data_IF_058534589537
#
_entry.id   IF_058534589537
#
_cell.length_a   1.000
_cell.length_b   1.000
_cell.length_c   1.000
_cell.angle_alpha   90.00
_cell.angle_beta   90.00
_cell.angle_gamma   90.00
#
_symmetry.space_group_name_H-M   'P 1'
#
loop_
_entity.id
_entity.type
_entity.pdbx_description
1 polymer ?
#
# COMPACT_ATOMS: atom_id res chain seq x y z
N UNK A 1 39.76 -2.57 -0.53
CA UNK A 1 40.32 -0.91 -0.63
C UNK A 1 39.47 -0.10 -1.65
N UNK A 2 39.19 0.66 -1.06
CA UNK A 2 38.64 1.75 -1.65
C UNK A 2 39.18 3.00 -1.99
N UNK A 3 39.30 3.35 -3.03
CA UNK A 3 40.25 5.05 -2.71
C UNK A 3 40.20 5.96 -2.74
N UNK A 4 40.65 7.07 -1.58
CA UNK A 4 40.13 8.50 -0.98
C UNK A 4 38.97 9.29 -2.15
N UNK A 5 39.77 9.33 -3.42
CA UNK A 5 39.20 10.00 -4.63
C UNK A 5 37.67 9.34 -4.99
N UNK A 6 37.38 7.81 -4.97
CA UNK A 6 35.97 7.46 -4.97
C UNK A 6 35.45 8.10 -3.72
N UNK A 7 35.71 8.37 -2.36
CA UNK A 7 34.96 8.78 -1.23
C UNK A 7 34.76 9.78 -1.42
N UNK A 8 35.21 10.76 -1.63
CA UNK A 8 35.48 12.63 -1.84
C UNK A 8 33.99 12.30 -2.98
N UNK A 9 33.54 11.71 -4.16
CA UNK A 9 32.36 11.88 -4.99
C UNK A 9 31.17 11.84 -4.22
N UNK A 10 31.00 11.28 -2.10
CA UNK A 10 30.22 11.42 -1.41
C UNK A 10 30.08 12.38 -1.24
N UNK A 11 28.72 13.48 -1.26
CA UNK A 11 28.78 14.93 -1.44
C UNK A 11 28.99 15.41 0.35
N UNK A 12 28.60 14.24 1.16
CA UNK A 12 28.66 14.42 2.72
C UNK A 12 29.81 14.60 3.37
N UNK A 13 30.47 13.89 2.73
CA UNK A 13 31.89 13.40 3.10
C UNK A 13 32.99 15.16 2.14
N UNK A 14 32.64 15.61 1.33
CA UNK A 14 33.13 16.67 0.26
C UNK A 14 32.63 17.75 1.10
N UNK A 15 31.64 18.04 1.85
CA UNK A 15 31.27 18.92 2.29
C UNK A 15 31.59 19.32 3.67
N UNK A 16 32.04 18.12 4.67
CA UNK A 16 33.05 18.12 5.94
C UNK A 16 34.65 18.89 5.70
N UNK A 17 35.13 18.31 4.77
CA UNK A 17 36.79 18.26 4.19
C UNK A 17 36.51 17.95 2.97
N UNK A 18 37.46 18.11 1.88
CA UNK A 18 38.41 17.37 0.75
C UNK A 18 39.56 16.93 0.59
N UNK A 19 40.45 17.45 1.87
CA UNK A 19 41.75 17.14 1.83
C UNK A 19 41.80 15.53 2.43
N UNK A 20 42.85 14.63 1.68
CA UNK A 20 43.16 13.33 2.08
C UNK A 20 43.78 12.84 3.59
N UNK A 21 44.44 13.97 3.23
CA UNK A 21 45.30 13.63 4.82
C UNK A 21 44.65 14.38 5.80
N UNK A 22 43.43 15.03 6.12
CA UNK A 22 42.73 15.38 7.24
C UNK A 22 41.53 14.00 7.60
N UNK A 23 41.71 13.59 6.26
CA UNK A 23 40.64 12.36 6.66
C UNK A 23 41.50 11.19 6.82
N UNK A 24 42.56 10.92 6.50
CA UNK A 24 43.41 9.94 7.09
C UNK A 24 43.71 10.65 8.74
N UNK A 25 43.72 11.46 8.92
CA UNK A 25 44.36 11.66 9.90
C UNK A 25 43.13 11.85 11.13
N UNK A 26 42.04 11.80 10.46
CA UNK A 26 40.52 11.80 11.42
C UNK A 26 40.78 10.29 11.73
N UNK A 27 40.49 9.62 10.74
CA UNK A 27 40.25 7.82 10.49
C UNK A 27 41.51 7.39 11.50
N UNK A 28 42.85 7.82 11.87
CA UNK A 28 43.79 6.99 12.46
C UNK A 28 43.36 7.59 14.44
N UNK A 29 42.77 8.49 14.54
CA UNK A 29 42.15 8.90 15.78
C UNK A 29 40.50 8.25 16.07
N UNK A 30 39.88 7.68 15.13
CA UNK A 30 39.26 6.72 15.66
C UNK A 30 38.80 5.76 16.46
N UNK A 31 37.78 5.79 17.36
CA UNK A 31 38.16 4.51 18.80
C UNK A 31 37.52 3.38 18.49
N UNK A 32 36.25 3.31 17.09
CA UNK A 32 35.39 2.04 16.89
C UNK A 32 35.97 1.07 15.72
N UNK A 33 37.14 1.23 15.38
CA UNK A 33 38.63 0.22 14.80
C UNK A 33 37.58 -0.47 13.43
N UNK A 34 36.69 0.44 12.72
CA UNK A 34 35.26 -0.36 11.70
C UNK A 34 36.18 -0.27 10.64
N UNK A 35 37.22 0.95 10.43
CA UNK A 35 37.89 1.37 8.79
C UNK A 35 39.13 1.36 9.55
N UNK A 36 39.84 0.31 8.34
CA UNK A 36 41.69 0.23 8.08
C UNK A 36 42.20 1.18 7.16
N UNK A 37 42.86 1.68 7.36
CA UNK A 37 43.74 1.95 6.40
C UNK A 37 45.19 1.55 5.65
N UNK A 38 45.06 1.69 4.24
CA UNK A 38 46.41 1.21 3.54
C UNK A 38 47.81 1.91 4.06
N UNK A 39 48.83 1.08 3.92
CA UNK A 39 50.15 0.78 4.22
C UNK A 39 50.50 2.64 3.56
N UNK A 40 50.09 2.75 2.40
CA UNK A 40 50.57 4.00 1.62
C UNK A 40 49.62 5.40 1.74
N UNK A 41 48.32 4.76 2.77
CA UNK A 41 47.63 5.85 3.15
C UNK A 41 46.52 7.15 1.67
N UNK A 42 46.05 5.63 1.12
CA UNK A 42 45.91 6.32 -0.22
C UNK A 42 44.42 5.58 -0.29
N UNK A 43 44.31 4.43 0.11
CA UNK A 43 42.25 3.62 0.59
C UNK A 43 42.21 3.27 1.76
N UNK A 44 41.05 2.97 2.12
CA UNK A 44 40.26 2.81 2.93
C UNK A 44 39.33 1.39 2.34
N UNK A 45 39.63 0.78 3.93
CA UNK A 45 38.54 -0.86 3.92
C UNK A 45 37.78 -0.69 5.14
N UNK A 46 36.57 -1.69 5.09
CA UNK A 46 36.51 -2.02 6.28
C UNK A 46 37.05 -2.68 7.00
N UNK A 47 37.34 -3.00 8.22
CA UNK A 47 38.14 -4.14 8.74
C UNK A 47 37.29 -5.50 8.70
N UNK A 48 38.55 -6.58 7.93
CA UNK A 48 38.07 -7.68 7.64
C UNK A 48 37.63 -8.46 8.65
N UNK A 49 37.64 -8.40 10.13
CA UNK A 49 37.52 -9.24 11.32
C UNK A 49 35.85 -8.41 11.67
N UNK A 50 35.68 -7.10 11.51
CA UNK A 50 34.17 -7.01 11.52
C UNK A 50 33.58 -7.23 10.68
N UNK A 51 32.68 -8.27 10.17
CA UNK A 51 32.14 -8.88 9.59
C UNK A 51 30.69 -8.41 9.51
N UNK A 52 29.76 -8.27 8.34
CA UNK A 52 29.21 -7.72 8.11
C UNK A 52 27.56 -8.21 8.99
N UNK A 53 26.99 -7.92 9.41
CA UNK A 53 26.21 -8.30 10.00
C UNK A 53 25.31 -8.74 9.13
N UNK A 54 24.44 -10.03 9.30
CA UNK A 54 23.47 -11.19 8.47
C UNK A 54 22.71 -10.52 8.61
N UNK A 55 21.99 -9.84 7.38
CA UNK A 55 20.31 -10.01 6.98
C UNK A 55 19.12 -10.67 6.86
N UNK A 56 19.17 -10.99 8.36
CA UNK A 56 17.94 -12.32 8.76
C UNK A 56 16.79 -11.29 9.24
N UNK A 57 15.82 -12.39 9.64
CA UNK A 57 14.71 -11.99 10.20
C UNK A 57 14.54 -10.98 12.15
N UNK A 58 15.78 -11.58 12.57
CA UNK A 58 16.14 -11.56 14.11
C UNK A 58 16.78 -10.03 13.95
N UNK A 59 17.78 -9.89 13.11
CA UNK A 59 18.22 -8.77 13.21
C UNK A 59 17.36 -8.10 12.80
N UNK A 60 15.92 -8.22 12.13
CA UNK A 60 15.13 -6.96 11.56
C UNK A 60 14.15 -6.56 13.05
N UNK A 61 14.02 -7.68 13.64
CA UNK A 61 13.55 -7.19 14.83
C UNK A 61 13.82 -6.61 15.95
N UNK A 62 15.31 -7.06 16.29
CA UNK A 62 15.78 -6.38 17.10
C UNK A 62 16.72 -4.78 16.83
N UNK A 63 16.65 -4.45 15.42
CA UNK A 63 16.56 -3.14 15.03
C UNK A 63 15.23 -2.50 15.19
N UNK A 64 14.04 -3.40 14.87
CA UNK A 64 12.94 -2.67 14.92
C UNK A 64 12.68 -2.16 16.73
N UNK A 65 12.78 -3.18 17.65
CA UNK A 65 12.99 -2.97 19.03
C UNK A 65 13.75 -1.85 19.58
N UNK A 66 15.02 -1.47 18.76
CA UNK A 66 15.45 -0.25 19.65
C UNK A 66 15.19 0.41 18.40
N UNK A 67 14.48 1.14 17.85
CA UNK A 67 14.11 1.93 16.98
C UNK A 67 13.02 2.78 17.32
N UNK A 68 13.27 4.16 17.78
CA UNK A 68 12.09 5.09 17.78
C UNK A 68 11.56 6.00 16.60
N UNK A 69 10.07 5.87 16.28
CA UNK A 69 9.80 6.88 15.69
C UNK A 69 9.12 8.40 16.15
N UNK A 70 10.40 9.42 14.93
CA UNK A 70 10.30 10.57 15.76
C UNK A 70 9.30 11.54 15.14
N UNK A 71 8.11 12.18 15.08
CA UNK A 71 7.06 12.84 14.24
C UNK A 71 7.24 14.42 14.98
N UNK A 72 7.22 15.54 14.04
CA UNK A 72 7.02 16.99 14.12
C UNK A 72 7.99 17.89 13.71
N UNK A 73 8.89 17.42 12.41
CA UNK A 73 10.06 17.81 11.82
C UNK A 73 9.31 18.82 10.96
N UNK A 74 9.85 20.00 10.68
CA UNK A 74 9.68 20.82 9.66
C UNK A 74 9.86 19.69 8.37
N UNK A 75 9.09 20.46 7.16
CA UNK A 75 9.10 19.57 6.34
C UNK A 75 10.29 20.16 5.41
N UNK A 76 11.44 21.12 5.59
CA UNK A 76 11.98 21.63 4.75
C UNK A 76 13.31 21.61 5.32
N UNK A 77 13.02 20.38 6.74
CA UNK A 77 14.22 20.23 7.50
C UNK A 77 15.67 19.45 6.73
N UNK A 78 16.84 19.50 6.60
CA UNK A 78 17.90 18.50 6.01
C UNK A 78 18.20 17.54 7.13
N UNK A 79 18.84 16.22 6.38
CA UNK A 79 19.51 15.20 7.23
C UNK A 79 20.37 15.86 7.96
N UNK A 80 21.34 16.95 7.98
CA UNK A 80 22.05 17.55 8.42
C UNK A 80 21.85 17.57 9.93
N UNK A 81 20.91 18.98 10.16
CA UNK A 81 20.51 19.50 10.91
C UNK A 81 19.85 18.32 11.91
N UNK A 82 18.78 16.82 11.15
CA UNK A 82 18.47 15.84 12.20
C UNK A 82 19.23 15.25 12.78
N UNK A 83 20.43 15.01 12.24
CA UNK A 83 21.94 14.29 12.80
C UNK A 83 22.33 15.10 14.07
N UNK A 84 22.48 16.65 13.36
CA UNK A 84 23.53 17.55 14.75
C UNK A 84 22.22 17.27 16.22
N UNK A 85 20.16 17.61 15.59
CA UNK A 85 19.57 17.04 16.92
C UNK A 85 19.58 16.07 17.86
N UNK A 86 20.12 14.95 16.98
CA UNK A 86 19.98 13.26 17.64
C UNK A 86 21.49 13.53 17.98
N UNK A 87 22.46 14.20 17.89
CA UNK A 87 23.67 14.40 18.82
C UNK A 87 23.65 15.47 19.40
N UNK A 88 22.72 16.23 20.01
CA UNK A 88 22.83 16.86 21.34
C UNK A 88 22.27 15.93 22.28
N UNK A 89 21.42 14.52 22.33
CA UNK A 89 21.18 13.35 22.90
C UNK A 89 22.48 12.95 23.74
N UNK A 90 22.43 12.73 24.83
CA UNK A 90 23.02 11.50 25.41
C UNK A 90 23.03 10.07 24.93
N UNK A 91 21.94 9.71 24.65
CA UNK A 91 21.81 8.55 23.90
C UNK A 91 22.04 8.08 22.36
N UNK A 92 22.58 7.31 21.71
CA UNK A 92 23.57 6.74 21.14
C UNK A 92 22.69 6.51 19.67
N UNK A 93 22.39 7.37 18.76
CA UNK A 93 22.13 6.48 17.45
C UNK A 93 22.90 6.44 16.41
N UNK A 94 22.60 4.99 16.30
CA UNK A 94 23.41 4.71 15.02
C UNK A 94 22.79 5.00 13.53
N UNK A 95 21.53 4.88 13.39
CA UNK A 95 21.31 5.67 12.00
C UNK A 95 19.60 6.45 12.44
N UNK A 96 19.60 7.29 11.09
CA UNK A 96 18.29 8.53 11.26
C UNK A 96 17.77 8.19 9.76
N UNK A 97 16.86 7.30 9.21
CA UNK A 97 16.05 7.16 8.33
C UNK A 97 15.01 8.53 8.22
N UNK A 98 15.03 9.31 7.57
CA UNK A 98 14.20 10.12 7.31
C UNK A 98 13.37 9.57 6.16
N UNK A 99 11.63 9.66 6.41
CA UNK A 99 10.35 9.33 5.97
C UNK A 99 9.85 9.86 4.86
N UNK A 100 10.19 9.65 3.52
CA UNK A 100 9.46 10.16 2.36
C UNK A 100 8.29 10.04 1.36
N UNK A 101 7.84 10.47 0.95
CA UNK A 101 6.54 10.20 -0.11
C UNK A 101 7.04 10.77 -1.50
N UNK A 102 7.01 9.83 -2.28
CA UNK A 102 6.73 10.33 -3.84
C UNK A 102 5.40 11.06 -4.15
N UNK A 103 6.20 12.40 -4.28
CA UNK A 103 5.29 13.65 -4.78
C UNK A 103 4.92 13.47 -6.34
N UNK A 104 4.23 13.04 -7.10
CA UNK A 104 3.41 12.56 -8.17
C UNK A 104 3.80 13.67 -9.71
N UNK A 105 3.19 15.03 -8.87
CA UNK A 105 3.38 15.74 -9.81
C UNK A 105 4.76 16.24 -9.95
N UNK A 106 5.56 16.29 -9.37
CA UNK A 106 7.18 16.76 -9.00
C UNK A 106 7.75 15.80 -9.59
N UNK A 107 7.58 14.34 -9.27
CA UNK A 107 8.57 13.30 -9.24
C UNK A 107 9.86 12.97 -8.39
N UNK A 108 9.69 13.99 -7.22
CA UNK A 108 10.33 14.02 -5.99
C UNK A 108 9.95 13.49 -4.57
N UNK A 109 11.05 13.05 -4.11
CA UNK A 109 10.84 12.41 -2.66
C UNK A 109 10.71 13.38 -1.63
N UNK A 110 9.80 14.10 -1.42
CA UNK A 110 9.51 14.67 -0.07
C UNK A 110 9.83 14.27 1.39
N UNK A 111 10.02 14.98 2.19
CA UNK A 111 9.94 14.85 3.56
C UNK A 111 8.53 14.32 4.42
N UNK A 112 7.62 13.61 4.92
CA UNK A 112 7.08 13.47 5.93
C UNK A 112 6.80 14.42 7.07
N UNK A 113 8.09 14.73 7.66
CA UNK A 113 8.54 15.57 9.19
C UNK A 113 8.45 14.72 9.89
N UNK A 114 9.11 13.23 9.33
CA UNK A 114 8.97 12.26 10.36
C UNK A 114 9.92 11.40 10.28
N UNK A 115 11.16 10.80 11.07
CA UNK A 115 12.05 10.14 10.57
C UNK A 115 11.87 8.63 11.57
N UNK A 116 13.13 7.82 11.35
CA UNK A 116 12.79 6.36 12.58
C UNK A 116 14.63 6.83 12.83
N UNK A 117 14.86 6.99 14.39
CA UNK A 117 15.75 7.23 14.80
C UNK A 117 16.39 5.52 15.42
N UNK A 118 17.56 4.75 14.90
CA UNK A 118 17.73 3.46 15.67
C UNK A 118 18.67 3.81 16.16
N UNK A 119 18.71 3.57 17.39
CA UNK A 119 19.79 3.73 18.57
C UNK A 119 20.49 2.43 19.00
N UNK A 120 21.81 2.68 19.29
CA UNK A 120 22.80 1.37 19.94
C UNK A 120 22.44 0.44 20.67
N UNK A 121 21.44 0.51 21.47
CA UNK A 121 20.61 0.16 22.51
C UNK A 121 19.40 -0.03 23.11
N UNK A 122 19.00 -0.84 23.79
CA UNK A 122 17.54 -0.77 23.48
C UNK A 122 16.99 0.37 25.25
N UNK A 123 18.01 0.00 26.03
CA UNK A 123 18.73 1.21 26.77
C UNK A 123 18.12 2.34 26.54
N UNK A 124 19.41 2.99 25.45
CA UNK A 124 19.38 3.75 24.73
C UNK A 124 17.72 4.50 24.67
N UNK A 125 17.09 3.46 23.67
CA UNK A 125 15.33 3.99 23.30
C UNK A 125 14.76 4.27 24.31
N UNK A 126 14.85 3.38 25.60
CA UNK A 126 13.87 3.51 26.64
C UNK A 126 14.12 4.79 27.56
N UNK A 127 15.61 5.42 27.63
CA UNK A 127 15.86 6.81 28.06
C UNK A 127 15.25 7.98 27.11
N UNK A 128 15.53 7.53 26.10
CA UNK A 128 15.02 8.44 24.71
C UNK A 128 13.17 9.38 25.00
N UNK A 129 12.88 7.52 25.39
CA UNK A 129 11.09 7.77 25.34
C UNK A 129 10.82 8.31 26.93
N UNK A 130 11.64 8.00 27.60
CA UNK A 130 11.55 8.40 29.04
C UNK A 130 11.30 9.88 29.28
N UNK A 131 12.26 10.87 28.00
CA UNK A 131 12.20 12.23 28.14
C UNK A 131 10.67 12.79 27.93
N UNK A 132 10.40 13.45 28.78
CA UNK A 132 8.85 14.13 29.28
C UNK A 132 8.23 14.74 27.81
N UNK A 133 9.33 15.97 27.42
CA UNK A 133 9.07 16.48 26.19
C UNK A 133 10.59 16.66 25.04
N UNK A 134 10.29 16.44 23.89
CA UNK A 134 10.89 16.35 23.01
C UNK A 134 11.02 17.58 21.92
N UNK A 135 11.51 18.77 22.29
CA UNK A 135 11.56 19.98 21.34
C UNK A 135 12.40 20.07 20.29
N UNK A 136 12.09 20.34 18.83
CA UNK A 136 12.63 20.75 17.87
C UNK A 136 12.33 22.17 17.21
N UNK A 137 13.29 23.31 17.33
CA UNK A 137 12.88 24.58 16.81
C UNK A 137 11.70 24.91 17.09
N UNK A 138 11.36 25.06 18.71
CA UNK A 138 10.27 25.36 19.36
C UNK A 138 9.24 24.47 18.89
N UNK A 139 8.60 23.58 18.06
CA UNK A 139 7.65 22.74 17.84
C UNK A 139 7.56 21.06 18.81
N UNK A 140 6.89 20.75 19.52
CA UNK A 140 6.80 19.73 20.32
C UNK A 140 6.74 18.30 19.55
N UNK A 141 7.85 17.44 19.35
CA UNK A 141 7.85 16.05 18.73
C UNK A 141 7.10 15.02 19.45
N UNK A 142 6.38 14.45 18.53
CA UNK A 142 5.85 13.03 18.85
C UNK A 142 6.77 12.09 19.19
N UNK A 143 7.36 11.31 20.12
CA UNK A 143 8.06 10.40 20.03
C UNK A 143 7.21 9.25 20.37
N UNK A 144 7.06 7.74 19.75
CA UNK A 144 6.78 7.01 19.94
C UNK A 144 7.81 5.34 19.95
N UNK A 145 7.81 4.21 20.54
CA UNK A 145 8.59 3.15 19.69
C UNK A 145 8.08 2.84 18.34
N UNK A 146 9.29 2.15 17.11
CA UNK A 146 8.54 2.19 15.83
C UNK A 146 7.67 0.94 15.84
N UNK A 147 7.42 -0.06 16.92
CA UNK A 147 6.86 -0.83 17.35
C UNK A 147 5.21 -0.16 16.91
N UNK A 148 5.14 0.02 18.08
CA UNK A 148 3.90 1.09 18.74
C UNK A 148 3.61 1.78 17.24
N UNK A 149 4.10 2.60 16.49
CA UNK A 149 3.77 3.38 15.71
C UNK A 149 3.12 2.05 14.17
N UNK A 150 3.94 0.76 14.53
CA UNK A 150 3.67 -0.08 13.36
C UNK A 150 2.19 -0.49 13.56
N UNK A 151 1.87 -0.86 14.76
CA UNK A 151 0.77 -1.48 15.11
C UNK A 151 -0.30 -0.45 14.88
N UNK A 152 -0.02 0.39 15.36
CA UNK A 152 -1.29 1.73 15.44
C UNK A 152 -1.86 1.63 13.72
N UNK A 153 -0.59 1.60 12.94
CA UNK A 153 -1.12 1.78 11.50
C UNK A 153 -1.59 0.58 10.98
N UNK A 154 -1.07 -0.33 11.56
CA UNK A 154 -2.00 -1.98 11.17
C UNK A 154 -3.72 -1.70 11.27
N UNK A 155 -4.07 -1.02 13.04
CA UNK A 155 -5.18 -1.52 12.99
C UNK A 155 -5.76 0.02 12.09
N UNK A 156 -5.36 0.98 11.93
CA UNK A 156 -6.04 1.94 10.86
C UNK A 156 -6.32 1.27 9.86
N UNK A 157 -5.34 0.64 9.23
CA UNK A 157 -5.35 -0.03 8.30
C UNK A 157 -6.82 -1.34 8.00
N UNK A 158 -6.62 -2.12 9.19
CA UNK A 158 -7.53 -3.24 9.47
C UNK A 158 -9.01 -1.63 9.48
N UNK A 159 -9.42 -1.11 10.21
CA UNK A 159 -10.32 -0.13 9.91
C UNK A 159 -10.75 0.04 8.55
N UNK A 160 -9.81 0.60 8.21
CA UNK A 160 -10.21 1.17 6.71
C UNK A 160 -10.77 0.48 5.79
N UNK A 161 -10.17 -0.60 5.97
CA UNK A 161 -10.78 -1.88 4.97
C UNK A 161 -12.11 -2.60 5.46
N UNK A 162 -12.07 -3.21 6.64
CA UNK A 162 -13.50 -3.37 7.09
C UNK A 162 -14.65 -2.44 7.41
N UNK A 163 -14.48 -0.70 7.10
CA UNK A 163 -15.26 0.52 6.32
C UNK A 163 -15.72 0.49 5.25
N UNK A 164 -14.91 -0.04 4.19
CA UNK A 164 -15.21 -0.11 2.91
C UNK A 164 -15.82 -1.10 2.73
N UNK A 165 -15.54 -2.36 2.82
CA UNK A 165 -16.03 -3.79 3.26
C UNK A 165 -17.38 -4.15 3.83
N UNK A 166 -18.10 -2.90 4.82
CA UNK A 166 -19.04 -2.59 4.93
C UNK A 166 -19.72 -1.27 4.14
N UNK A 167 -19.36 -0.53 3.29
CA UNK A 167 -19.77 0.05 2.55
C UNK A 167 -20.19 -0.52 1.03
N UNK A 168 -19.42 -1.63 0.73
CA UNK A 168 -19.82 -2.81 -0.58
C UNK A 168 -20.56 -3.23 -0.20
N UNK A 169 -20.63 -3.79 1.19
CA UNK A 169 -22.29 -4.70 1.62
C UNK A 169 -23.20 -4.24 1.70
N UNK A 170 -23.16 -2.64 1.83
CA UNK A 170 -24.95 -2.02 1.86
C UNK A 170 -24.75 -1.55 0.80
N UNK A 171 -23.72 -1.29 -0.55
CA UNK A 171 -24.43 -0.93 -1.76
C UNK A 171 -24.38 -2.10 -2.60
N UNK A 172 -24.74 -3.41 -2.10
CA UNK A 172 -24.76 -4.55 -2.52
C UNK A 172 -26.17 -4.67 -3.54
N UNK A 173 -26.09 -4.10 -4.67
CA UNK A 173 -27.65 -4.42 -5.13
C UNK A 173 -28.30 -5.97 -4.84
N UNK A 174 -29.14 -5.97 -4.14
CA UNK A 174 -30.03 -6.92 -4.02
C UNK A 174 -30.72 -7.73 -4.82
N UNK A 175 -30.06 -8.38 -6.02
CA UNK A 175 -30.49 -9.17 -6.79
C UNK A 175 -32.10 -10.07 -6.67
N UNK A 176 -32.84 -9.60 -7.34
CA UNK A 176 -34.07 -10.43 -7.61
C UNK A 176 -34.34 -11.46 -7.70
N UNK A 177 -34.08 -12.93 -6.51
CA UNK A 177 -33.81 -14.43 -6.59
C UNK A 177 -35.14 -15.06 -7.80
N UNK A 178 -35.06 -15.67 -8.43
CA UNK A 178 -36.13 -16.10 -9.07
C UNK A 178 -36.58 -15.38 -10.29
N UNK A 179 -36.31 -14.14 -10.76
CA UNK A 179 -36.28 -13.22 -11.50
C UNK A 179 -35.61 -13.51 -13.26
N UNK A 180 -35.18 -15.01 -13.72
CA UNK A 180 -34.73 -14.78 -15.03
C UNK A 180 -35.25 -15.94 -15.33
N UNK A 181 -35.93 -16.07 -16.61
CA UNK A 181 -36.35 -17.41 -17.34
C UNK A 181 -35.58 -17.63 -18.25
N UNK A 182 -34.91 -19.01 -18.87
CA UNK A 182 -34.34 -19.40 -19.48
C UNK A 182 -35.85 -19.99 -21.00
N UNK A 183 -35.32 -19.55 -21.89
CA UNK A 183 -36.09 -19.97 -23.36
C UNK A 183 -35.33 -21.00 -24.00
N UNK A 184 -36.01 -22.12 -24.78
CA UNK A 184 -35.38 -22.47 -25.95
C UNK A 184 -36.58 -22.83 -26.83
N UNK A 185 -35.91 -23.09 -28.49
CA UNK A 185 -36.74 -23.48 -29.58
C UNK A 185 -37.02 -22.32 -30.03
N UNK A 186 -36.30 -21.19 -30.26
CA UNK A 186 -36.41 -20.32 -31.24
C UNK A 186 -36.21 -20.27 -32.42
N UNK A 187 -36.61 -19.86 -33.50
CA UNK A 187 -36.52 -19.72 -34.88
C UNK A 187 -35.50 -18.65 -35.45
N UNK A 188 -35.32 -18.53 -36.42
CA UNK A 188 -33.95 -17.62 -37.07
C UNK A 188 -34.87 -16.60 -37.95
N UNK A 189 -36.61 -15.95 -37.30
CA UNK A 189 -37.63 -15.53 -38.09
C UNK A 189 -38.03 -14.73 -36.38
N UNK A 190 -37.73 -15.20 -35.56
CA UNK A 190 -37.87 -14.30 -34.37
C UNK A 190 -37.11 -13.00 -33.66
N UNK A 191 -37.93 -11.96 -33.86
CA UNK A 191 -36.89 -10.91 -32.91
C UNK A 191 -36.89 -10.60 -31.60
N UNK A 192 -36.25 -10.20 -30.65
CA UNK A 192 -36.29 -10.18 -29.25
C UNK A 192 -37.78 -9.20 -29.28
N UNK A 193 -38.20 -8.29 -29.73
CA UNK A 193 -39.25 -7.32 -29.82
C UNK A 193 -40.12 -8.15 -29.94
N UNK A 194 -40.53 -9.32 -30.68
CA UNK A 194 -42.07 -9.98 -30.63
C UNK A 194 -41.75 -10.85 -29.36
N UNK A 195 -40.84 -11.66 -29.00
CA UNK A 195 -40.72 -12.40 -27.45
C UNK A 195 -41.59 -11.01 -26.65
N UNK A 196 -40.77 -9.70 -26.83
CA UNK A 196 -41.08 -8.57 -25.41
C UNK A 196 -42.75 -8.62 -25.90
N UNK A 197 -43.26 -8.63 -27.26
CA UNK A 197 -44.81 -7.89 -27.34
C UNK A 197 -45.78 -9.56 -26.48
N UNK A 198 -44.88 -10.25 -26.80
CA UNK A 198 -45.86 -11.71 -26.16
C UNK A 198 -46.02 -11.49 -24.52
N UNK A 199 -44.43 -11.36 -24.18
CA UNK A 199 -44.23 -11.30 -22.57
C UNK A 199 -45.18 -10.12 -22.10
N UNK A 200 -45.34 -8.82 -22.62
CA UNK A 200 -46.51 -7.85 -22.37
C UNK A 200 -47.69 -8.19 -22.26
N UNK A 201 -48.08 -9.23 -23.39
CA UNK A 201 -49.72 -9.74 -23.39
C UNK A 201 -50.17 -10.31 -21.98
N UNK A 202 -49.10 -11.15 -21.24
CA UNK A 202 -49.06 -12.03 -20.23
C UNK A 202 -49.14 -11.03 -19.13
N UNK A 203 -48.79 -9.69 -19.09
CA UNK A 203 -48.98 -8.65 -17.98
C UNK A 203 -47.65 -9.02 -17.04
N UNK A 204 -46.16 -9.30 -17.36
CA UNK A 204 -45.48 -9.64 -17.21
C UNK A 204 -44.47 -8.45 -17.03
N UNK A 205 -43.95 -7.83 -16.45
CA UNK A 205 -42.81 -6.93 -16.17
C UNK A 205 -41.78 -6.99 -16.79
N UNK A 206 -40.88 -7.22 -17.78
CA UNK A 206 -39.42 -7.41 -18.33
C UNK A 206 -38.70 -6.29 -18.49
N UNK A 207 -37.65 -6.71 -17.37
CA UNK A 207 -36.71 -5.57 -16.96
C UNK A 207 -35.42 -5.75 -18.41
N UNK A 208 -35.08 -6.64 -18.79
CA UNK A 208 -34.40 -7.39 -19.87
C UNK A 208 -34.12 -8.29 -20.67
N UNK A 209 -33.99 -8.45 -21.96
CA UNK A 209 -33.98 -9.35 -22.88
C UNK A 209 -32.74 -10.07 -23.05
N UNK A 210 -31.82 -10.97 -22.93
CA UNK A 210 -30.91 -11.18 -23.57
C UNK A 210 -31.15 -12.64 -24.92
N UNK A 211 -31.35 -12.22 -26.21
CA UNK A 211 -31.33 -12.24 -27.35
C UNK A 211 -31.04 -12.20 -29.08
N UNK A 212 -30.31 -12.87 -29.31
CA UNK A 212 -30.25 -12.04 -30.68
C UNK A 212 -31.07 -12.77 -31.76
N UNK A 213 -31.14 -12.26 -32.58
CA UNK A 213 -31.78 -13.31 -33.58
C UNK A 213 -31.71 -14.06 -34.30
N UNK A 214 -31.90 -15.83 -34.50
CA UNK A 214 -31.40 -16.71 -34.82
C UNK A 214 -30.61 -17.56 -33.89
N UNK A 215 -30.68 -17.26 -32.77
CA UNK A 215 -30.27 -17.99 -31.46
C UNK A 215 -31.43 -19.00 -31.18
N UNK A 216 -30.97 -20.05 -31.24
CA UNK A 216 -32.12 -20.88 -30.23
C UNK A 216 -32.77 -21.40 -29.10
N UNK A 217 -31.70 -20.16 -28.36
CA UNK A 217 -32.15 -19.98 -26.99
C UNK A 217 -31.74 -18.87 -26.13
N UNK A 218 -32.69 -18.20 -25.44
CA UNK A 218 -32.11 -17.23 -24.76
C UNK A 218 -32.89 -16.48 -23.48
N UNK A 219 -32.72 -16.03 -22.90
CA UNK A 219 -32.75 -15.27 -21.00
C UNK A 219 -33.80 -14.09 -20.78
N UNK A 220 -34.37 -14.49 -20.56
CA UNK A 220 -35.56 -12.96 -19.91
C UNK A 220 -35.70 -12.79 -18.14
N UNK A 221 -34.78 -11.71 -18.34
CA UNK A 221 -34.55 -11.27 -16.36
C UNK A 221 -36.27 -10.12 -16.47
N UNK A 222 -37.01 -10.61 -15.08
CA UNK A 222 -37.99 -10.05 -14.53
C UNK A 222 -37.58 -9.09 -13.79
N UNK A 223 -38.60 -7.85 -13.55
CA UNK A 223 -37.73 -6.76 -12.76
C UNK A 223 -38.04 -7.37 -10.91
N UNK A 224 -39.49 -8.11 -10.78
CA UNK A 224 -39.95 -9.16 -9.62
C UNK A 224 -39.57 -10.00 -9.16
N UNK A 225 -39.15 -10.24 -8.02
CA UNK A 225 -38.62 -11.44 -7.76
C UNK A 225 -39.70 -12.77 -7.36
N UNK A 226 -39.55 -13.85 -7.78
CA UNK A 226 -40.37 -14.73 -7.77
C UNK A 226 -41.36 -15.20 -9.27
N UNK A 227 -40.88 -13.85 -10.08
CA UNK A 227 -42.13 -13.66 -11.20
C UNK A 227 -41.69 -15.10 -12.12
N UNK A 228 -40.10 -15.54 -12.64
CA UNK A 228 -39.91 -16.70 -13.37
C UNK A 228 -40.90 -17.74 -13.19
N UNK A 229 -41.14 -17.93 -11.61
CA UNK A 229 -41.51 -19.00 -11.23
C UNK A 229 -43.57 -18.43 -11.63
N UNK A 230 -44.21 -17.72 -11.69
CA UNK A 230 -45.33 -17.12 -12.04
C UNK A 230 -45.60 -17.05 -13.37
N UNK A 231 -44.43 -16.80 -14.16
CA UNK A 231 -44.55 -17.07 -15.78
C UNK A 231 -44.36 -18.14 -16.49
N UNK A 232 -43.81 -19.41 -15.52
CA UNK A 232 -43.76 -20.61 -15.88
C UNK A 232 -45.22 -21.17 -15.43
N UNK A 233 -45.81 -20.77 -14.34
CA UNK A 233 -46.80 -21.33 -14.13
C UNK A 233 -48.02 -21.04 -14.74
N UNK A 234 -48.26 -19.55 -15.56
CA UNK A 234 -48.89 -18.68 -16.51
C UNK A 234 -49.19 -19.41 -17.82
N UNK A 235 -48.17 -20.34 -18.52
CA UNK A 235 -47.74 -20.86 -19.26
C UNK A 235 -48.28 -22.12 -19.18
N UNK A 236 -49.03 -22.59 -20.68
CA UNK A 236 -49.60 -24.44 -21.12
C UNK A 236 -48.45 -24.67 -21.54
N UNK A 237 -48.28 -25.76 -20.91
CA UNK A 237 -47.10 -27.00 -21.22
C UNK A 237 -45.78 -26.00 -21.33
N UNK A 238 -45.47 -25.16 -20.43
CA UNK A 238 -44.39 -24.30 -20.70
C UNK A 238 -43.93 -23.31 -21.93
N UNK A 239 -44.61 -23.42 -22.86
CA UNK A 239 -44.80 -22.88 -23.94
C UNK A 239 -45.58 -21.96 -24.27
N UNK A 240 -44.85 -21.04 -25.50
CA UNK A 240 -45.13 -19.45 -25.77
C UNK A 240 -45.18 -19.93 -27.36
N UNK A 241 -46.57 -18.93 -27.74
CA UNK A 241 -46.26 -19.15 -28.91
C UNK A 241 -46.25 -17.84 -29.91
N UNK A 242 -45.13 -17.43 -30.03
CA UNK A 242 -44.72 -15.97 -30.81
C UNK A 242 -45.73 -15.95 -32.25
N UNK A 243 -45.21 -16.58 -33.25
CA UNK A 243 -46.23 -16.76 -34.60
C UNK A 243 -46.82 -17.97 -34.58
N UNK A 244 -48.36 -17.40 -35.29
CA UNK A 244 -49.56 -18.65 -35.44
C UNK A 244 -49.08 -19.17 -37.06
N UNK A 245 -48.66 -20.36 -37.20
CA UNK A 245 -48.14 -20.82 -38.45
C UNK A 245 -49.60 -21.46 -39.22
N UNK A 246 -50.73 -20.04 -39.46
CA UNK A 246 -51.95 -20.74 -40.22
C UNK A 246 -51.18 -21.27 -41.59
N UNK A 247 -51.26 -22.91 -41.54
CA UNK A 247 -51.29 -23.43 -42.78
C UNK A 247 -52.23 -22.92 -43.75
N UNK A 248 -51.31 -22.09 -44.78
CA UNK A 248 -52.26 -21.51 -46.11
C UNK A 248 -51.28 -22.90 -47.06
N UNK A 249 -52.37 -23.67 -47.44
CA UNK A 249 -52.66 -24.31 -48.61
C UNK A 249 -53.38 -23.63 -49.05
#
# INVERSE_FOLDING_TARGET
>A
WVKFEVLLTFKRLASITTDTEEIVKALKKSEDDLLEISEDNTKVRRNPERAIPEFNEEVRKEHLARSAYVRGFPLDSEMGQLLDFFGTFEQKVENVQMRKYLDKPTKSYKFKGSVFALFKSVEDLNAFLALEKVTYKEQDLIVKSQEQYLNEKKEERNARTAEKEKKEAENAIKLPTGAVVAFEGSTDEIAREDIRQKLDELEVDVGFIDYNKGDATGHVRLNEEGSAKTLIEKLTDSKIIVYDVHDNY
#
